data_IF_638286527428
#
_entry.id   IF_638286527428
#
_cell.length_a   1.000
_cell.length_b   1.000
_cell.length_c   1.000
_cell.angle_alpha   90.00
_cell.angle_beta   90.00
_cell.angle_gamma   90.00
#
_symmetry.space_group_name_H-M   'P 1'
#
loop_
_entity.id
_entity.type
_entity.pdbx_description
1 polymer ?
#
# COMPACT_ATOMS: atom_id res chain seq x y z
N UNK A 1 -5.61 -13.66 -0.54
CA UNK A 1 -4.87 -13.23 0.82
C UNK A 1 -5.87 -11.61 0.72
N UNK A 2 -7.20 -11.82 1.56
CA UNK A 2 -8.20 -11.05 1.63
C UNK A 2 -8.84 -10.88 2.67
N UNK A 3 -8.91 -12.13 3.85
CA UNK A 3 -9.19 -12.56 5.00
C UNK A 3 -8.72 -11.75 6.05
N UNK A 4 -6.79 -11.90 5.99
CA UNK A 4 -6.34 -11.81 7.29
C UNK A 4 -6.31 -9.90 6.91
N UNK A 5 -6.23 -9.28 5.79
CA UNK A 5 -5.92 -7.89 5.29
C UNK A 5 -7.36 -7.07 6.16
N UNK A 6 -8.48 -7.32 6.38
CA UNK A 6 -9.58 -7.33 6.71
C UNK A 6 -9.56 -7.27 8.01
N UNK A 7 -9.40 -8.28 8.96
CA UNK A 7 -9.01 -9.07 10.12
C UNK A 7 -8.25 -7.96 10.91
N UNK A 8 -7.32 -7.36 10.34
CA UNK A 8 -6.11 -6.58 10.97
C UNK A 8 -6.30 -5.34 10.68
N UNK A 9 -7.19 -4.89 9.53
CA UNK A 9 -7.41 -3.39 9.56
C UNK A 9 -8.89 -3.05 10.49
N UNK A 10 -9.14 -4.03 10.93
CA UNK A 10 -10.52 -4.23 12.12
C UNK A 10 -9.37 -4.18 13.44
N UNK A 11 -8.88 -5.26 13.37
CA UNK A 11 -8.09 -4.93 14.68
C UNK A 11 -7.01 -4.16 15.19
N UNK A 12 -6.54 -3.21 14.12
CA UNK A 12 -5.88 -2.14 14.33
C UNK A 12 -6.89 -0.88 14.47
N UNK A 13 -7.71 -0.91 14.22
CA UNK A 13 -8.97 0.31 14.95
C UNK A 13 -9.26 -0.31 16.13
N UNK A 14 -9.49 -1.59 16.90
CA UNK A 14 -9.01 -2.17 18.16
C UNK A 14 -7.79 -2.13 18.82
N UNK A 15 -7.66 -2.25 19.93
CA UNK A 15 -6.65 -1.77 20.59
C UNK A 15 -6.17 -3.37 21.24
N UNK A 16 -6.40 -4.39 20.86
CA UNK A 16 -5.67 -5.52 20.80
C UNK A 16 -4.27 -5.87 20.34
N UNK A 17 -3.45 -6.66 21.56
CA UNK A 17 -2.25 -7.08 21.18
C UNK A 17 -2.08 -8.25 20.51
N UNK A 18 -1.67 -8.42 19.14
CA UNK A 18 -1.50 -9.75 18.05
C UNK A 18 -0.01 -10.60 18.18
N UNK A 19 0.86 -10.10 18.35
CA UNK A 19 2.05 -9.96 18.43
C UNK A 19 3.23 -9.91 17.35
N UNK A 20 3.57 -11.01 16.84
CA UNK A 20 4.09 -10.76 15.39
C UNK A 20 3.55 -10.26 14.36
N UNK A 21 2.34 -9.91 14.59
CA UNK A 21 1.34 -9.27 13.35
C UNK A 21 1.41 -7.88 14.10
N UNK A 22 1.55 -7.24 14.97
CA UNK A 22 1.80 -6.21 15.18
C UNK A 22 2.43 -4.94 14.56
N UNK A 23 3.86 -5.68 13.94
CA UNK A 23 4.36 -4.60 13.30
C UNK A 23 4.09 -4.25 11.89
N UNK A 24 3.00 -5.37 11.26
CA UNK A 24 2.56 -4.92 9.88
C UNK A 24 1.46 -4.60 10.03
N UNK A 25 0.45 -4.66 11.72
CA UNK A 25 -0.85 -3.37 11.95
C UNK A 25 -0.17 -2.30 12.20
N UNK A 26 0.91 -2.03 12.80
CA UNK A 26 1.63 -0.99 13.21
C UNK A 26 1.58 -0.02 11.92
N UNK A 27 1.68 -0.23 10.42
CA UNK A 27 1.66 0.55 9.61
C UNK A 27 0.88 0.96 8.72
N UNK A 28 -0.34 -0.51 9.30
CA UNK A 28 -2.22 0.18 8.74
C UNK A 28 -2.48 0.94 9.64
N UNK A 29 -2.62 0.59 11.19
CA UNK A 29 -2.17 2.13 12.06
C UNK A 29 -1.64 3.90 11.83
N UNK A 30 -0.85 3.40 11.63
CA UNK A 30 0.34 4.47 11.04
C UNK A 30 -0.87 5.43 10.03
N UNK A 31 -1.13 4.51 8.78
CA UNK A 31 -1.35 4.96 8.05
C UNK A 31 -3.52 5.45 7.93
N UNK A 32 -4.24 4.54 9.25
CA UNK A 32 -5.11 5.26 9.76
C UNK A 32 -5.06 6.56 9.84
N UNK A 33 -4.10 6.85 11.22
CA UNK A 33 -4.17 7.98 11.60
C UNK A 33 -3.52 9.19 10.89
N UNK A 34 -2.99 8.94 9.64
CA UNK A 34 -2.46 9.68 8.53
C UNK A 34 -3.97 10.39 7.92
N UNK A 35 -4.96 9.51 7.60
CA UNK A 35 -5.98 9.61 6.78
C UNK A 35 -7.26 9.63 8.19
N UNK A 36 -7.08 9.86 9.37
CA UNK A 36 -8.09 9.88 10.13
C UNK A 36 -9.04 10.89 9.68
N UNK A 37 -8.83 12.05 9.69
CA UNK A 37 -9.75 13.43 8.57
C UNK A 37 -11.05 12.70 7.84
N UNK A 38 -9.94 11.94 6.94
CA UNK A 38 -10.54 11.53 5.81
C UNK A 38 -11.69 10.36 6.33
N UNK A 39 -11.35 9.17 6.75
CA UNK A 39 -11.98 8.23 7.64
C UNK A 39 -13.30 8.53 8.26
N UNK A 40 -12.89 9.82 9.04
CA UNK A 40 -13.85 10.29 10.05
C UNK A 40 -15.28 10.58 9.70
N UNK A 41 -15.05 11.53 8.22
CA UNK A 41 -16.07 11.90 7.08
C UNK A 41 -16.90 10.21 6.59
N UNK A 42 -16.70 9.26 6.78
CA UNK A 42 -16.98 8.08 6.12
C UNK A 42 -18.19 7.47 7.55
N UNK A 43 -19.38 7.36 7.30
CA UNK A 43 -20.20 7.26 8.18
C UNK A 43 -20.27 5.83 8.91
N UNK A 44 -20.08 4.65 8.07
CA UNK A 44 -20.15 3.08 8.76
C UNK A 44 -18.61 2.69 9.03
N UNK A 45 -18.42 1.98 10.03
CA UNK A 45 -17.00 1.64 10.22
C UNK A 45 -17.05 0.63 8.84
N UNK A 46 -17.69 -0.14 8.42
CA UNK A 46 -17.14 -1.12 7.66
C UNK A 46 -16.61 0.07 6.19
N UNK A 47 -17.26 1.25 5.74
CA UNK A 47 -17.03 2.54 4.72
C UNK A 47 -15.71 2.84 5.07
N UNK A 48 -14.99 2.52 6.39
CA UNK A 48 -13.62 3.24 6.89
C UNK A 48 -12.24 2.05 7.08
N UNK A 49 -12.95 0.50 6.75
CA UNK A 49 -12.45 0.16 6.38
C UNK A 49 -11.98 -0.44 5.55
N UNK A 50 -13.27 -0.20 5.00
CA UNK A 50 -13.06 -0.58 3.56
C UNK A 50 -12.10 0.32 2.77
N UNK A 51 -12.34 1.36 3.02
CA UNK A 51 -11.46 2.53 2.61
C UNK A 51 -10.19 2.53 2.93
N UNK A 52 -9.45 2.12 4.00
CA UNK A 52 -7.98 1.99 4.45
C UNK A 52 -7.69 0.70 4.15
N UNK A 53 -8.17 0.26 3.57
CA UNK A 53 -7.70 -1.65 2.96
C UNK A 53 -7.63 -1.09 1.85
N UNK A 54 -7.94 0.20 1.33
CA UNK A 54 -7.63 0.49 -0.44
C UNK A 54 -6.69 1.26 -0.62
N UNK A 55 -6.27 3.00 0.63
CA UNK A 55 -5.75 2.90 0.76
C UNK A 55 -4.21 2.28 1.53
N UNK A 56 -4.24 1.06 1.66
CA UNK A 56 -3.33 0.20 2.33
C UNK A 56 -2.41 -0.41 1.05
N UNK A 57 -3.28 -0.70 0.22
CA UNK A 57 -2.74 -1.23 -1.31
C UNK A 57 -2.04 -0.16 -1.93
N UNK A 58 -2.74 0.97 -2.29
CA UNK A 58 -2.15 1.99 -2.39
C UNK A 58 -0.46 2.42 -2.05
N UNK A 59 -0.38 2.27 -0.59
CA UNK A 59 0.67 2.38 0.00
C UNK A 59 1.49 1.24 -0.02
N UNK A 60 1.47 0.04 -0.04
CA UNK A 60 2.06 -1.24 -0.37
C UNK A 60 2.55 -0.69 -1.94
N UNK A 61 1.65 -0.31 -3.02
CA UNK A 61 2.19 -0.04 -4.34
C UNK A 61 2.96 0.82 -4.15
N UNK A 62 3.02 1.92 -3.40
CA UNK A 62 4.55 2.85 -3.60
C UNK A 62 5.53 2.51 -2.84
N UNK A 63 5.45 1.70 -1.69
CA UNK A 63 6.47 1.22 -1.07
C UNK A 63 7.32 -0.04 -1.50
N UNK A 64 6.48 -0.34 -2.25
CA UNK A 64 7.08 -1.85 -3.45
C UNK A 64 8.18 -1.10 -4.30
N UNK A 65 7.02 0.17 -5.29
CA UNK A 65 8.09 1.17 -6.35
C UNK A 65 9.31 1.88 -5.79
N UNK A 66 9.37 1.82 -4.66
CA UNK A 66 10.54 3.07 -4.22
C UNK A 66 11.51 2.17 -3.53
N UNK A 67 11.70 0.79 -3.80
CA UNK A 67 12.86 -0.23 -3.24
C UNK A 67 13.67 -0.16 -4.47
N UNK A 68 15.22 -0.32 -4.27
CA UNK A 68 16.08 -0.05 -4.85
C UNK A 68 15.92 -1.43 -5.38
N UNK A 69 15.55 -2.42 -5.62
CA UNK A 69 15.15 -3.22 -6.09
C UNK A 69 13.91 -3.39 -7.84
N UNK A 70 13.08 -2.49 -7.43
CA UNK A 70 12.38 -2.17 -8.95
C UNK A 70 13.15 -0.80 -9.61
N UNK A 71 13.91 -0.28 -8.87
CA UNK A 71 14.08 1.20 -9.38
C UNK A 71 15.63 0.56 -10.10
N UNK A 72 16.53 -0.51 -9.86
CA UNK A 72 17.57 -1.00 -10.39
C UNK A 72 16.79 -1.91 -11.15
N UNK A 73 15.70 -2.18 -12.01
CA UNK A 73 15.18 -3.04 -12.63
C UNK A 73 14.74 -2.09 -13.70
N UNK A 74 14.21 -0.71 -13.51
CA UNK A 74 13.95 -0.27 -14.61
C UNK A 74 15.37 0.80 -14.69
N UNK A 75 16.43 0.84 -14.21
CA UNK A 75 17.91 1.11 -14.35
C UNK A 75 18.18 0.25 -15.45
N UNK A 76 18.08 -0.94 -15.14
CA UNK A 76 18.90 -1.87 -16.63
C UNK A 76 17.44 -1.92 -17.72
N UNK A 77 16.94 -1.37 -17.73
CA UNK A 77 16.07 -1.48 -18.68
C UNK A 77 14.93 -2.50 -18.69
N UNK A 78 14.79 -3.49 -17.68
CA UNK A 78 13.95 -4.48 -17.75
C UNK A 78 12.44 -3.86 -17.27
N UNK A 79 11.51 -4.26 -18.37
CA UNK A 79 10.39 -4.07 -18.32
C UNK A 79 9.52 -4.65 -16.93
N UNK A 80 8.75 -3.83 -16.13
CA UNK A 80 8.61 -4.33 -14.85
C UNK A 80 7.52 -2.90 -14.51
N UNK A 81 6.15 -3.65 -14.18
CA UNK A 81 5.17 -2.87 -13.10
C UNK A 81 4.62 -3.15 -12.41
N UNK A 82 4.01 -2.51 -11.19
CA UNK A 82 3.54 -2.73 -9.76
C UNK A 82 2.29 -2.04 -9.71
N UNK A 83 1.26 -3.16 -9.76
CA UNK A 83 -0.06 -2.63 -9.73
C UNK A 83 -1.03 -3.27 -8.67
N UNK A 84 -1.82 -2.45 -8.17
CA UNK A 84 -2.28 -2.01 -6.83
C UNK A 84 -3.99 -2.52 -7.37
N UNK A 85 -4.48 -3.53 -6.55
CA UNK A 85 -5.83 -4.49 -6.98
C UNK A 85 -6.38 -5.00 -5.46
N UNK A 86 -7.16 -4.95 -5.82
CA UNK A 86 -7.86 -4.99 -3.97
C UNK A 86 -9.43 -6.16 -4.64
N UNK A 87 -9.12 -7.14 -3.81
CA UNK A 87 -10.55 -8.27 -3.99
C UNK A 87 -11.57 -8.23 -3.23
N UNK A 88 -12.69 -8.18 -3.46
CA UNK A 88 -14.01 -8.18 -2.84
C UNK A 88 -14.48 -9.45 -2.53
N UNK A 89 -14.05 -9.94 -1.23
CA UNK A 89 -14.79 -11.06 -0.92
C UNK A 89 -16.07 -10.80 -1.14
N UNK A 90 -17.10 -10.55 -0.58
CA UNK A 90 -18.72 -10.38 -0.64
C UNK A 90 -18.64 -10.40 -1.90
N UNK A 91 -18.79 -10.09 -2.98
CA UNK A 91 -19.09 -9.81 -4.41
C UNK A 91 -18.25 -10.81 -5.02
N UNK A 92 -16.79 -10.95 -4.75
CA UNK A 92 -15.83 -11.62 -6.00
C UNK A 92 -15.00 -11.28 -6.75
N UNK A 93 -15.34 -9.81 -6.53
CA UNK A 93 -14.66 -8.57 -7.48
C UNK A 93 -13.61 -8.27 -7.41
N UNK A 94 -12.61 -9.00 -8.51
CA UNK A 94 -11.16 -7.79 -8.81
C UNK A 94 -11.13 -6.58 -9.25
N UNK A 95 -10.96 -5.40 -8.13
CA UNK A 95 -10.76 -4.31 -8.45
C UNK A 95 -9.61 -3.76 -8.89
N UNK A 96 -9.25 -2.84 -9.90
CA UNK A 96 -7.93 -2.18 -10.12
C UNK A 96 -8.29 -1.05 -9.55
N UNK A 97 -6.70 -0.78 -8.15
CA UNK A 97 -7.55 0.66 -7.79
C UNK A 97 -6.76 1.55 -8.85
N UNK A 98 -6.17 1.27 -10.28
CA UNK A 98 -5.54 2.05 -11.13
C UNK A 98 -4.62 3.35 -10.81
N UNK A 99 -3.64 2.46 -9.43
CA UNK A 99 -2.41 3.03 -9.09
C UNK A 99 -1.25 2.42 -9.96
N UNK A 100 -0.85 2.05 -10.96
CA UNK A 100 0.34 1.28 -11.47
C UNK A 100 1.33 2.38 -11.86
N UNK A 101 2.25 2.06 -11.51
CA UNK A 101 3.61 2.40 -11.36
C UNK A 101 4.57 1.11 -12.47
N UNK A 102 4.97 1.78 -13.57
CA UNK A 102 5.78 1.17 -14.63
C UNK A 102 7.00 1.99 -14.82
N UNK A 103 7.46 2.87 -14.43
CA UNK A 103 8.62 3.51 -14.39
C UNK A 103 9.18 4.67 -13.25
N UNK A 104 10.75 5.17 -13.53
CA UNK A 104 11.17 6.31 -12.21
C UNK A 104 10.56 7.38 -12.75
N UNK A 105 10.26 8.10 -14.02
CA UNK A 105 9.48 9.21 -14.10
C UNK A 105 8.22 9.14 -13.23
N UNK A 106 7.23 8.24 -12.67
CA UNK A 106 6.10 8.17 -12.36
C UNK A 106 6.57 8.40 -10.60
N UNK A 107 8.02 7.96 -10.50
CA UNK A 107 8.30 8.56 -8.72
C UNK A 107 7.84 10.14 -8.40
N UNK A 108 7.85 10.12 -6.81
CA UNK A 108 8.20 11.54 -6.91
C UNK A 108 10.01 11.77 -7.19
N UNK A 109 10.57 12.88 -7.38
CA UNK A 109 11.87 13.12 -7.38
C UNK A 109 12.98 12.63 -6.02
N UNK A 110 12.06 12.77 -4.83
CA UNK A 110 12.55 12.29 -3.22
C UNK A 110 12.86 11.24 -2.82
N UNK A 111 12.26 10.27 -4.06
CA UNK A 111 12.14 8.99 -3.95
C UNK A 111 12.88 8.20 -4.84
N UNK A 112 13.40 8.75 -5.89
CA UNK A 112 14.57 8.08 -7.10
C UNK A 112 15.73 8.03 -6.56
N UNK A 113 16.28 6.82 -6.60
CA UNK A 113 17.61 6.74 -6.77
C UNK A 113 18.44 6.47 -7.59
N UNK A 114 19.76 7.22 -7.74
CA UNK A 114 20.61 7.08 -8.70
C UNK A 114 20.89 6.05 -8.77
N UNK A 115 21.31 5.61 -10.04
CA UNK A 115 21.86 4.17 -10.67
C UNK A 115 23.10 3.42 -9.75
N UNK A 116 23.25 2.33 -9.72
CA UNK A 116 24.41 1.85 -8.80
C UNK A 116 25.62 1.67 -10.06
N UNK A 117 26.67 2.30 -9.83
CA UNK A 117 27.38 2.42 -10.99
C UNK A 117 27.90 3.91 -11.86
N UNK A 118 26.88 4.65 -11.50
CA UNK A 118 27.05 6.12 -11.58
C UNK A 118 28.41 7.18 -10.26
N UNK A 119 29.62 6.54 -10.99
CA UNK A 119 30.64 7.62 -10.41
C UNK A 119 30.40 9.03 -10.27
N UNK A 120 30.32 9.68 -9.45
CA UNK A 120 30.74 11.26 -9.43
C UNK A 120 32.13 11.41 -10.48
#
# INVERSE_FOLDING_TARGET
MSIELRGGVRASLHNDQLGLIDGWLRSIRDLAYEYREHLEQLPTEEERVDRLCELNVIQQVANVSHTSIVQNAWHRGQSLSVHGCIYGIKDGLWKNLNVTVSGLDQLPPQYRLSPLGGCC
#
